data_IF_726114477845
#
_entry.id   IF_726114477845
#
_cell.length_a   1.000
_cell.length_b   1.000
_cell.length_c   1.000
_cell.angle_alpha   90.00
_cell.angle_beta   90.00
_cell.angle_gamma   90.00
#
_symmetry.space_group_name_H-M   'P 1'
#
loop_
_entity.id
_entity.type
_entity.pdbx_description
1 polymer ?
#
# COMPACT_ATOMS: atom_id res chain seq x y z
N UNK A 1 12.11 47.85 -27.69
CA UNK A 1 10.95 47.24 -28.24
C UNK A 1 10.93 45.89 -27.01
N UNK A 2 11.33 46.23 -25.49
CA UNK A 2 11.78 45.66 -24.20
C UNK A 2 10.65 45.78 -23.16
N UNK A 3 9.13 45.38 -23.57
CA UNK A 3 8.36 44.90 -22.66
C UNK A 3 7.29 44.38 -22.33
N UNK A 4 7.90 42.84 -22.77
CA UNK A 4 6.80 42.04 -23.15
C UNK A 4 7.30 40.47 -22.64
N UNK A 5 8.15 40.90 -22.12
CA UNK A 5 9.26 39.14 -22.21
C UNK A 5 9.00 39.00 -20.93
N UNK A 6 9.05 40.46 -19.47
CA UNK A 6 8.63 40.02 -18.11
C UNK A 6 7.45 39.60 -17.71
N UNK A 7 6.57 39.49 -18.63
CA UNK A 7 5.26 39.14 -17.72
C UNK A 7 4.68 37.53 -18.23
N UNK A 8 5.46 36.84 -18.79
CA UNK A 8 5.04 35.61 -19.02
C UNK A 8 5.71 34.50 -18.12
N UNK A 9 6.94 34.86 -17.41
CA UNK A 9 7.80 34.26 -16.39
C UNK A 9 7.00 34.55 -14.82
N UNK A 10 6.24 35.41 -14.44
CA UNK A 10 5.46 35.71 -13.70
C UNK A 10 3.97 34.61 -13.87
N UNK A 11 3.83 34.58 -14.84
CA UNK A 11 2.36 33.78 -14.81
C UNK A 11 2.14 32.31 -15.24
N UNK A 12 3.31 31.64 -15.29
CA UNK A 12 3.57 29.97 -15.55
C UNK A 12 3.21 29.70 -14.58
N UNK A 13 3.37 30.26 -13.37
CA UNK A 13 3.54 29.20 -12.13
C UNK A 13 1.82 28.60 -12.47
N UNK A 14 1.70 27.38 -13.28
CA UNK A 14 0.50 27.05 -12.67
C UNK A 14 -0.07 26.26 -11.88
N UNK A 15 -0.91 27.22 -10.84
CA UNK A 15 -1.06 26.13 -9.65
C UNK A 15 -2.01 24.78 -9.57
N UNK A 16 -1.08 24.01 -8.68
CA UNK A 16 -1.37 23.10 -8.69
C UNK A 16 -2.73 22.49 -8.80
N UNK A 17 -3.75 21.53 -10.00
CA UNK A 17 -4.71 21.48 -10.00
C UNK A 17 -5.56 21.09 -8.92
N UNK A 18 -6.75 21.05 -8.90
CA UNK A 18 -7.37 20.56 -7.57
C UNK A 18 -7.51 18.66 -7.96
N UNK A 19 -7.53 17.99 -9.13
CA UNK A 19 -6.96 17.06 -9.43
C UNK A 19 -5.78 16.34 -8.58
N UNK A 20 -4.27 17.05 -9.02
CA UNK A 20 -3.54 16.19 -8.88
C UNK A 20 -2.97 16.33 -7.28
N UNK A 21 -3.91 17.62 -6.35
CA UNK A 21 -4.22 17.41 -5.02
C UNK A 21 -4.92 15.59 -4.27
N UNK A 22 -6.11 15.95 -5.03
CA UNK A 22 -6.98 14.77 -5.01
C UNK A 22 -6.10 13.59 -5.16
N UNK A 23 -5.42 13.14 -6.27
CA UNK A 23 -4.77 12.11 -6.65
C UNK A 23 -3.75 12.13 -5.77
N UNK A 24 -2.70 12.90 -5.03
CA UNK A 24 -1.91 12.94 -4.17
C UNK A 24 -2.29 12.78 -2.67
N UNK A 25 -3.28 12.75 -2.52
CA UNK A 25 -4.14 12.51 -1.60
C UNK A 25 -4.53 10.71 -1.54
N UNK A 26 -5.07 10.28 -2.69
CA UNK A 26 -5.68 9.30 -2.54
C UNK A 26 -3.96 8.28 -2.38
N UNK A 27 -3.19 8.83 -3.31
CA UNK A 27 -1.68 7.81 -3.12
C UNK A 27 -1.37 7.63 -1.64
N UNK A 28 -1.61 8.94 -0.84
CA UNK A 28 -1.26 9.19 0.37
C UNK A 28 -1.96 7.67 1.44
N UNK A 29 -3.76 7.70 1.14
CA UNK A 29 -4.76 7.66 2.09
C UNK A 29 -4.28 5.81 1.53
N UNK A 30 -3.82 5.27 0.32
CA UNK A 30 -3.09 3.81 -0.41
C UNK A 30 -2.06 3.36 0.21
N UNK A 31 -0.78 4.76 0.86
CA UNK A 31 0.09 4.05 1.60
C UNK A 31 0.09 4.06 3.02
N UNK A 32 -1.00 4.63 3.75
CA UNK A 32 -1.46 4.60 4.73
C UNK A 32 -2.61 3.25 5.02
N UNK A 33 -3.57 3.40 4.40
CA UNK A 33 -3.81 1.12 3.53
C UNK A 33 -2.72 0.23 3.82
N UNK A 34 -1.54 0.41 3.53
CA UNK A 34 -0.98 -0.56 3.31
C UNK A 34 -0.68 -1.00 4.59
N UNK A 35 -0.32 0.17 5.51
CA UNK A 35 -0.19 -0.28 6.95
C UNK A 35 -0.89 0.14 7.72
N UNK A 36 -2.11 0.26 7.62
CA UNK A 36 -3.56 -0.09 8.09
C UNK A 36 -4.63 -0.94 7.35
N UNK A 37 -3.98 -2.58 8.03
CA UNK A 37 -4.69 -3.49 7.13
C UNK A 37 -6.18 -3.91 7.08
N UNK A 38 -6.72 -2.70 6.92
CA UNK A 38 -8.61 -2.81 6.50
C UNK A 38 -8.70 -2.46 5.40
N UNK A 39 -7.90 -1.45 4.79
CA UNK A 39 -7.99 -0.74 3.27
C UNK A 39 -6.89 -1.04 2.13
N UNK A 40 -7.56 -1.79 0.82
CA UNK A 40 -6.95 -2.65 -0.23
C UNK A 40 -5.60 -0.50 -0.72
N UNK A 41 -4.88 -0.68 0.09
CA UNK A 41 -3.93 0.63 -0.13
C UNK A 41 -3.63 0.68 -1.64
N UNK A 42 -2.81 -0.28 -1.87
CA UNK A 42 -2.03 -0.90 -3.61
C UNK A 42 -3.04 -0.48 -4.35
N UNK A 43 -4.16 -1.04 -4.08
CA UNK A 43 -5.35 -0.83 -5.27
C UNK A 43 -5.79 0.63 -5.17
N UNK A 44 -5.30 1.44 -4.23
CA UNK A 44 -6.06 3.00 -4.48
C UNK A 44 -4.76 4.04 -4.76
N UNK A 45 -3.81 3.26 -4.45
CA UNK A 45 -2.47 4.05 -5.39
C UNK A 45 -2.50 3.52 -6.99
N UNK A 46 -2.77 2.16 -7.63
CA UNK A 46 -3.12 1.79 -9.01
C UNK A 46 -4.35 2.41 -9.18
N UNK A 47 -5.79 2.73 -8.70
CA UNK A 47 -6.70 3.54 -9.32
C UNK A 47 -6.68 5.16 -9.31
N UNK A 48 -5.46 5.72 -8.50
CA UNK A 48 -4.80 7.23 -8.52
C UNK A 48 -4.44 7.63 -9.97
N UNK A 49 -3.36 6.51 -10.36
CA UNK A 49 -2.78 6.18 -11.56
C UNK A 49 -3.62 6.17 -12.67
N UNK A 50 -4.00 5.36 -12.79
CA UNK A 50 -5.48 5.16 -14.22
C UNK A 50 -6.41 6.76 -13.87
N UNK A 51 -7.06 6.82 -12.68
CA UNK A 51 -7.43 8.47 -13.18
C UNK A 51 -6.73 9.35 -13.59
N UNK A 52 -5.37 9.31 -13.22
CA UNK A 52 -4.75 10.42 -14.11
C UNK A 52 -4.23 9.76 -14.78
N UNK A 53 -3.80 9.00 -15.73
CA UNK A 53 -3.35 8.54 -17.27
C UNK A 53 -4.74 8.68 -17.93
N UNK A 54 -6.08 8.82 -17.88
CA UNK A 54 -7.24 9.05 -18.73
C UNK A 54 -7.47 10.31 -18.58
N UNK A 55 -7.18 11.07 -17.67
CA UNK A 55 -7.34 12.93 -17.63
C UNK A 55 -6.51 13.38 -18.28
N UNK A 56 -5.02 13.21 -18.31
CA UNK A 56 -3.72 13.18 -18.86
C UNK A 56 -3.60 13.02 -20.24
N UNK A 57 -3.91 11.85 -20.97
CA UNK A 57 -4.55 11.68 -22.17
C UNK A 57 -3.12 11.50 -22.82
N UNK A 58 -1.67 11.63 -21.90
CA UNK A 58 -0.80 11.97 -23.05
C UNK A 58 0.02 10.31 -23.33
N UNK A 59 1.12 10.00 -24.37
CA UNK A 59 1.85 8.76 -23.95
C UNK A 59 2.60 8.35 -23.07
N UNK A 60 3.25 9.51 -22.74
CA UNK A 60 3.94 9.31 -21.17
C UNK A 60 3.01 8.90 -19.67
N UNK A 61 1.77 9.10 -20.03
CA UNK A 61 0.29 9.46 -19.04
C UNK A 61 0.53 6.90 -19.62
N UNK A 62 0.17 6.94 -20.46
CA UNK A 62 -0.50 5.82 -20.90
C UNK A 62 1.23 4.60 -20.55
N UNK A 63 1.97 5.40 -20.89
CA UNK A 63 3.04 4.49 -21.13
C UNK A 63 3.25 4.02 -18.65
N UNK A 64 3.06 5.24 -17.95
CA UNK A 64 3.08 4.94 -16.82
C UNK A 64 2.04 4.42 -16.35
N UNK A 65 1.30 4.04 -16.55
CA UNK A 65 -0.30 3.48 -16.36
C UNK A 65 0.38 1.95 -16.91
N UNK A 66 1.10 1.46 -18.05
CA UNK A 66 1.53 0.37 -18.68
C UNK A 66 2.97 -0.08 -17.44
N UNK A 67 3.49 0.60 -16.89
CA UNK A 67 4.47 0.21 -15.81
C UNK A 67 3.33 0.22 -14.50
N UNK A 68 2.75 0.94 -13.76
CA UNK A 68 2.12 0.50 -13.09
C UNK A 68 1.56 -0.37 -12.66
N UNK A 69 0.77 -0.92 -13.81
CA UNK A 69 0.07 -2.52 -13.81
C UNK A 69 1.01 -3.70 -13.73
N UNK A 70 2.32 -3.55 -14.70
CA UNK A 70 3.17 -4.45 -14.66
C UNK A 70 3.59 -4.62 -12.76
N UNK A 71 4.03 -3.14 -12.33
CA UNK A 71 4.61 -3.28 -10.95
C UNK A 71 3.72 -3.95 -9.82
N UNK A 72 2.49 -3.52 -10.40
CA UNK A 72 1.08 -4.12 -9.39
C UNK A 72 1.31 -5.35 -9.48
N UNK A 73 1.23 -6.24 -11.09
CA UNK A 73 1.00 -7.91 -10.73
C UNK A 73 2.49 -8.28 -10.12
N UNK A 74 3.73 -7.87 -10.40
CA UNK A 74 4.97 -8.14 -10.10
C UNK A 74 4.35 -8.43 -8.69
N UNK A 75 4.11 -7.28 -7.88
CA UNK A 75 4.58 -7.53 -6.17
C UNK A 75 3.22 -7.93 -5.93
N UNK A 76 1.63 -8.54 -6.55
CA UNK A 76 1.16 -9.79 -6.52
C UNK A 76 1.91 -11.18 -6.62
N UNK A 77 2.46 -11.21 -7.90
CA UNK A 77 3.20 -12.44 -7.95
C UNK A 77 4.44 -12.50 -7.31
N UNK A 78 4.88 -11.75 -6.50
CA UNK A 78 5.89 -11.56 -5.52
C UNK A 78 5.50 -12.27 -3.97
N UNK A 79 4.08 -11.40 -3.73
CA UNK A 79 3.19 -11.74 -2.93
C UNK A 79 2.89 -13.51 -2.89
N UNK A 80 2.65 -14.15 -3.68
CA UNK A 80 2.36 -15.30 -4.22
C UNK A 80 4.02 -16.42 -4.00
N UNK A 81 4.66 -15.74 -4.57
CA UNK A 81 5.96 -16.61 -4.21
C UNK A 81 6.60 -16.70 -3.23
N UNK A 82 6.86 -15.62 -2.69
CA UNK A 82 7.56 -14.89 -0.88
C UNK A 82 6.57 -16.06 -0.41
N UNK A 83 5.64 -15.58 0.11
CA UNK A 83 4.98 -16.79 1.36
C UNK A 83 4.28 -17.96 0.80
N UNK A 84 4.43 -17.96 -0.51
CA UNK A 84 3.81 -19.51 -0.81
C UNK A 84 5.22 -20.54 -0.33
N UNK A 85 6.57 -20.38 -0.47
CA UNK A 85 7.65 -21.21 0.21
C UNK A 85 7.01 -21.31 1.44
N UNK A 86 6.46 -20.40 2.03
CA UNK A 86 6.49 -20.51 3.95
C UNK A 86 5.14 -20.91 4.14
N UNK A 87 4.00 -20.81 3.40
CA UNK A 87 2.57 -21.40 3.72
C UNK A 87 2.78 -22.72 4.53
N UNK A 88 3.58 -23.79 3.37
CA UNK A 88 4.40 -25.27 3.54
C UNK A 88 4.73 -25.58 4.85
N UNK A 89 5.53 -24.44 5.29
CA UNK A 89 6.33 -24.07 6.63
C UNK A 89 5.80 -23.78 7.63
N UNK A 90 4.64 -23.01 7.84
CA UNK A 90 4.72 -22.28 8.86
C UNK A 90 3.34 -23.04 10.11
N UNK A 91 3.09 -23.51 10.00
CA UNK A 91 2.13 -24.51 10.74
C UNK A 91 0.97 -23.75 11.24
N UNK A 92 0.62 -22.66 10.98
CA UNK A 92 -0.15 -21.98 11.48
C UNK A 92 -1.20 -21.86 10.61
N UNK A 93 -2.52 -22.43 11.07
CA UNK A 93 -3.98 -22.42 10.15
C UNK A 93 -4.75 -21.16 9.54
N UNK A 94 -4.92 -21.43 8.27
CA UNK A 94 -5.33 -20.08 7.90
C UNK A 94 -6.84 -19.69 9.17
N UNK A 95 -7.29 -20.63 9.67
CA UNK A 95 -8.40 -20.19 10.11
C UNK A 95 -8.11 -19.46 11.64
N UNK A 96 -6.61 -19.66 12.59
CA UNK A 96 -5.70 -18.85 13.19
C UNK A 96 -5.36 -17.10 12.93
N UNK A 97 -5.18 -17.30 11.39
CA UNK A 97 -5.21 -16.07 10.93
C UNK A 97 -5.83 -15.24 10.76
N UNK A 98 -7.45 -15.86 10.69
CA UNK A 98 -8.61 -15.16 10.17
C UNK A 98 -9.34 -14.71 11.60
N UNK A 99 -8.97 -15.26 12.93
CA UNK A 99 -9.29 -15.29 14.16
C UNK A 99 -8.31 -14.02 15.00
N UNK A 100 -6.83 -13.54 14.27
CA UNK A 100 -6.71 -12.67 14.41
C UNK A 100 -6.60 -11.68 13.41
N UNK A 101 -7.43 -11.13 12.43
CA UNK A 101 -7.62 -10.75 11.58
C UNK A 101 -9.06 -10.00 12.22
N UNK A 102 -9.98 -10.72 12.73
CA UNK A 102 -11.19 -10.67 13.44
C UNK A 102 -11.01 -10.03 14.72
N UNK A 103 -10.05 -9.95 15.21
CA UNK A 103 -9.73 -9.73 16.72
C UNK A 103 -9.27 -8.05 16.54
N UNK A 104 -8.42 -8.13 15.50
CA UNK A 104 -7.53 -7.11 15.21
C UNK A 104 -8.71 -5.34 14.55
N UNK A 105 -9.61 -6.33 13.95
CA UNK A 105 -10.98 -5.77 13.71
C UNK A 105 -11.50 -5.23 14.57
N UNK A 106 -12.05 -5.91 15.23
CA UNK A 106 -12.95 -5.70 16.75
C UNK A 106 -12.21 -4.54 17.71
N UNK A 107 -10.58 -4.81 18.11
CA UNK A 107 -9.82 -3.64 18.80
C UNK A 107 -9.58 -2.45 18.33
N UNK A 108 -9.94 -2.15 17.02
CA UNK A 108 -9.65 -1.03 16.16
C UNK A 108 -11.32 -0.20 16.49
N UNK A 109 -12.19 -0.88 16.49
CA UNK A 109 -13.17 0.13 17.18
C UNK A 109 -13.04 0.77 18.53
N UNK A 110 -12.07 0.21 19.41
CA UNK A 110 -12.15 0.61 21.05
C UNK A 110 -10.81 1.36 20.79
N UNK A 111 -10.07 1.25 19.88
CA UNK A 111 -8.77 1.59 19.99
C UNK A 111 -8.04 2.30 18.07
N UNK A 112 -8.30 3.15 17.44
CA UNK A 112 -8.30 3.64 16.05
C UNK A 112 -6.63 3.17 15.95
N UNK A 113 -6.75 2.39 14.96
CA UNK A 113 -5.03 2.50 14.48
C UNK A 113 -4.60 1.56 15.26
N UNK A 114 -4.18 1.69 16.31
CA UNK A 114 -3.41 0.87 17.15
C UNK A 114 -4.08 -0.27 18.01
N UNK A 115 -5.21 -0.43 17.43
CA UNK A 115 -6.61 -1.55 17.80
C UNK A 115 -5.93 -2.60 16.47
N UNK A 116 -5.63 -2.62 15.64
CA UNK A 116 -5.35 -3.30 14.33
C UNK A 116 -4.03 -4.32 15.04
N UNK A 117 -3.10 -3.31 14.98
CA UNK A 117 -1.68 -3.69 15.30
C UNK A 117 -1.38 -4.55 17.03
N UNK A 118 -2.15 -4.60 18.02
CA UNK A 118 -2.55 -4.98 19.23
C UNK A 118 -3.38 -6.31 18.46
N UNK A 119 -4.55 -6.23 18.44
CA UNK A 119 -5.59 -7.00 18.17
C UNK A 119 -5.35 -8.43 17.13
N UNK A 120 -4.16 -7.89 16.34
CA UNK A 120 -3.77 -8.77 15.20
C UNK A 120 -2.76 -10.04 16.23
N UNK A 121 -1.64 -9.77 16.74
CA UNK A 121 -0.83 -10.42 17.39
C UNK A 121 -1.98 -10.74 18.66
N UNK A 122 -2.89 -10.56 19.24
CA UNK A 122 -3.03 -10.91 20.33
C UNK A 122 -4.24 -12.10 20.10
N UNK A 123 -4.96 -11.66 19.08
CA UNK A 123 -6.00 -12.77 18.35
C UNK A 123 -5.31 -14.40 18.19
N UNK A 124 -4.15 -14.52 17.47
CA UNK A 124 -3.54 -15.11 16.98
C UNK A 124 -3.06 -15.45 17.98
N UNK A 125 -2.22 -15.17 19.30
CA UNK A 125 -1.66 -15.72 20.71
C UNK A 125 -2.69 -16.43 21.42
N UNK A 126 -3.64 -16.16 20.84
CA UNK A 126 -5.56 -16.07 22.31
C UNK A 126 -5.65 -17.28 21.66
N UNK A 127 -6.04 -17.70 20.54
CA UNK A 127 -6.54 -18.71 19.94
C UNK A 127 -5.49 -20.07 19.91
N UNK A 128 -4.13 -19.59 19.60
CA UNK A 128 -2.78 -20.63 19.71
C UNK A 128 -2.82 -21.50 21.07
N UNK A 129 -2.99 -20.14 22.41
CA UNK A 129 -2.71 -20.33 23.68
C UNK A 129 -3.98 -21.21 23.90
N UNK A 130 -5.20 -21.07 23.51
CA UNK A 130 -6.57 -21.90 24.06
C UNK A 130 -6.77 -23.04 23.19
N UNK A 131 -5.65 -23.40 21.87
CA UNK A 131 -5.66 -24.88 21.26
C UNK A 131 -4.88 -25.45 21.53
N UNK A 132 -3.43 -25.04 22.25
CA UNK A 132 -2.25 -25.71 22.45
C UNK A 132 -2.41 -25.54 23.90
N UNK A 133 -2.64 -25.25 24.62
CA UNK A 133 -2.45 -24.85 26.32
C UNK A 133 -0.56 -24.30 26.49
N UNK A 134 -0.32 -24.20 25.56
CA UNK A 134 1.15 -23.77 25.48
C UNK A 134 1.81 -22.44 24.82
N UNK A 135 2.22 -21.53 25.81
CA UNK A 135 2.72 -20.27 25.83
C UNK A 135 3.68 -19.79 25.06
N UNK A 136 4.53 -20.65 25.13
CA UNK A 136 5.87 -21.25 24.25
C UNK A 136 5.32 -21.14 22.84
N UNK A 137 4.37 -22.12 22.53
CA UNK A 137 3.88 -22.70 20.92
C UNK A 137 2.93 -21.44 20.62
N UNK A 138 2.33 -20.85 21.19
CA UNK A 138 1.41 -19.78 20.95
C UNK A 138 2.10 -18.46 20.56
N UNK A 139 3.12 -18.09 21.24
CA UNK A 139 3.76 -17.23 21.06
C UNK A 139 5.18 -17.21 19.70
N UNK A 140 5.49 -18.48 19.31
CA UNK A 140 6.34 -19.35 18.38
C UNK A 140 4.93 -18.82 16.93
N UNK A 141 3.95 -19.21 16.87
CA UNK A 141 2.83 -18.92 16.12
C UNK A 141 2.40 -17.65 15.69
N UNK A 142 2.79 -16.83 16.96
CA UNK A 142 2.41 -15.14 16.85
C UNK A 142 3.49 -14.36 16.32
N UNK A 143 4.74 -14.87 16.47
CA UNK A 143 6.09 -14.53 16.08
C UNK A 143 6.00 -14.61 14.35
N UNK A 144 5.64 -15.76 13.95
CA UNK A 144 5.90 -16.24 12.57
C UNK A 144 4.99 -15.52 11.80
N UNK A 145 3.62 -15.69 12.51
CA UNK A 145 2.32 -14.70 11.43
C UNK A 145 3.01 -13.18 11.35
N UNK A 146 3.29 -12.32 11.96
CA UNK A 146 3.75 -11.27 12.43
C UNK A 146 5.19 -10.62 11.28
N UNK A 147 5.87 -11.92 11.25
CA UNK A 147 6.79 -11.71 10.34
C UNK A 147 6.62 -11.84 9.11
N UNK A 148 5.16 -13.05 8.47
CA UNK A 148 4.81 -13.02 7.29
C UNK A 148 4.00 -12.24 6.45
N UNK A 149 2.88 -11.36 7.72
CA UNK A 149 2.36 -10.19 7.10
C UNK A 149 3.31 -9.26 7.37
N UNK A 150 4.05 -8.86 8.54
CA UNK A 150 5.04 -7.66 7.84
C UNK A 150 5.96 -7.56 6.57
N UNK A 151 6.45 -8.93 5.98
CA UNK A 151 6.92 -9.18 4.61
C UNK A 151 6.04 -9.04 3.72
N UNK A 152 4.89 -8.67 3.67
CA UNK A 152 4.15 -8.88 2.86
C UNK A 152 3.67 -7.17 2.68
N UNK A 153 3.58 -6.56 3.63
CA UNK A 153 3.75 -5.12 4.08
C UNK A 153 4.58 -4.47 3.43
N UNK A 154 5.71 -4.82 3.59
CA UNK A 154 7.24 -4.12 2.98
C UNK A 154 7.06 -4.41 1.45
N UNK A 155 6.80 -5.69 0.91
CA UNK A 155 6.72 -5.98 -0.65
C UNK A 155 5.64 -5.10 -1.13
N UNK A 156 4.18 -4.38 -0.37
CA UNK A 156 3.28 -3.43 -1.33
C UNK A 156 3.65 -1.99 -0.96
N UNK A 157 4.73 -2.06 0.26
CA UNK A 157 5.18 -0.34 0.32
C UNK A 157 6.32 -0.06 -0.54
N UNK A 158 6.95 -0.91 -0.90
CA UNK A 158 8.69 -1.15 -1.64
C UNK A 158 7.44 -1.18 -3.52
N UNK A 159 6.36 -1.51 -3.33
CA UNK A 159 5.37 -1.56 -4.55
C UNK A 159 5.06 -0.27 -5.20
N UNK A 160 4.14 0.56 -3.69
CA UNK A 160 3.49 1.32 -3.73
C UNK A 160 4.62 3.15 -4.46
N UNK A 161 5.96 2.57 -3.53
CA UNK A 161 7.07 3.90 -3.38
C UNK A 161 7.13 3.67 -4.91
N UNK A 162 7.40 2.52 -5.52
CA UNK A 162 7.83 2.72 -7.03
C UNK A 162 7.10 3.52 -8.06
N UNK A 163 5.93 2.83 -7.78
CA UNK A 163 4.73 3.76 -8.08
C UNK A 163 5.08 5.42 -8.20
N UNK A 164 4.65 5.75 -6.91
CA UNK A 164 4.80 7.13 -6.77
C UNK A 164 6.03 7.81 -7.04
N UNK A 165 7.20 7.11 -7.31
CA UNK A 165 8.34 7.78 -7.78
C UNK A 165 8.26 7.72 -9.29
N UNK A 166 7.53 6.32 -9.98
CA UNK A 166 7.33 6.46 -11.26
C UNK A 166 6.40 7.58 -11.75
N UNK A 167 5.70 7.98 -11.05
CA UNK A 167 4.37 8.66 -11.47
C UNK A 167 4.92 10.66 -10.82
N UNK A 168 5.97 10.47 -9.83
CA UNK A 168 6.17 12.02 -9.31
C UNK A 168 7.44 12.40 -10.86
N UNK A 169 8.31 11.36 -11.48
CA UNK A 169 9.44 11.41 -12.38
C UNK A 169 8.51 12.05 -13.73
N UNK A 170 7.10 11.10 -13.96
CA UNK A 170 6.42 11.50 -15.25
C UNK A 170 5.99 12.74 -15.31
N UNK A 171 5.44 13.30 -14.10
CA UNK A 171 4.81 14.75 -13.67
C UNK A 171 5.90 15.80 -14.27
N UNK A 172 7.28 15.44 -13.37
CA UNK A 172 8.31 16.38 -13.50
C UNK A 172 8.63 16.76 -14.86
N UNK A 173 8.75 15.66 -15.72
CA UNK A 173 9.45 15.35 -17.14
C UNK A 173 8.26 16.15 -18.05
N UNK A 174 6.76 15.96 -18.16
CA UNK A 174 5.87 16.63 -18.52
C UNK A 174 5.60 18.65 -18.44
N UNK A 175 6.38 18.71 -17.01
CA UNK A 175 5.90 19.97 -16.56
C UNK A 175 7.42 20.51 -17.20
N UNK A 176 8.57 19.95 -17.59
CA UNK A 176 9.29 20.98 -17.84
C UNK A 176 9.63 20.72 -19.49
N UNK A 177 8.90 19.80 -20.14
CA UNK A 177 9.14 19.42 -21.88
C UNK A 177 7.72 19.64 -22.46
#
# INVERSE_FOLDING_TARGET
MDGQVGGRVLADWTPVSAIEIILALLMVVGVLGIVIPVLPGLLLVVAAVVVWALTEQSTLGWVLLAVTVTLYLAGTVLQWLVPGRRMKRAGVRTTTLLAGVATAIAAAFVIPVVGLFLGFPLGIFLVSLARTRDGGQAWSATKHALRAVGANILIELATAFSIIAAYAVTVIFLDVN
#
